data_IF_751227401499
#
_entry.id   IF_751227401499
#
_cell.length_a   1.000
_cell.length_b   1.000
_cell.length_c   1.000
_cell.angle_alpha   90.00
_cell.angle_beta   90.00
_cell.angle_gamma   90.00
#
_symmetry.space_group_name_H-M   'P 1'
#
loop_
_entity.id
_entity.type
_entity.pdbx_description
1 polymer ?
#
# COMPACT_ATOMS: atom_id res chain seq x y z
N UNK A 1 19.15 29.56 -22.69
CA UNK A 1 19.79 28.50 -23.34
C UNK A 1 20.86 27.39 -23.10
N UNK A 2 20.52 26.10 -22.35
CA UNK A 2 21.60 25.69 -21.51
C UNK A 2 21.89 24.52 -22.55
N UNK A 3 23.51 24.31 -22.48
CA UNK A 3 23.84 23.42 -23.48
C UNK A 3 23.02 21.98 -23.46
N UNK A 4 23.17 21.09 -24.89
CA UNK A 4 22.16 20.52 -24.93
C UNK A 4 22.46 19.30 -24.10
N UNK A 5 23.69 19.11 -23.65
CA UNK A 5 24.25 17.80 -22.60
C UNK A 5 24.02 18.01 -21.33
N UNK A 6 23.53 19.01 -20.43
CA UNK A 6 23.16 19.24 -19.18
C UNK A 6 21.85 19.41 -19.18
N UNK A 7 21.32 18.56 -17.71
CA UNK A 7 19.59 19.06 -17.38
C UNK A 7 19.66 19.32 -16.01
N UNK A 8 19.30 20.43 -15.31
CA UNK A 8 19.53 20.42 -13.97
C UNK A 8 17.81 19.99 -13.52
N UNK A 9 17.39 19.23 -12.36
CA UNK A 9 16.58 18.73 -11.87
C UNK A 9 16.55 19.42 -10.32
N UNK A 10 15.24 19.87 -9.73
CA UNK A 10 15.54 20.30 -8.81
C UNK A 10 14.10 19.52 -8.14
N UNK A 11 14.04 18.64 -7.36
CA UNK A 11 13.26 17.95 -6.18
C UNK A 11 12.81 18.69 -5.36
N UNK A 12 11.90 18.73 -4.62
CA UNK A 12 11.55 19.07 -3.38
C UNK A 12 10.30 17.38 -2.70
N UNK A 13 11.10 17.35 -2.00
CA UNK A 13 10.46 16.18 -0.89
C UNK A 13 9.87 16.66 0.08
N UNK A 14 8.61 16.07 0.63
CA UNK A 14 7.82 16.33 1.81
C UNK A 14 8.30 14.69 2.39
N UNK A 15 8.27 14.91 3.60
CA UNK A 15 8.71 13.81 4.51
C UNK A 15 7.22 13.91 5.83
N UNK A 16 6.40 13.07 5.30
CA UNK A 16 5.46 12.76 7.15
C UNK A 16 5.89 11.87 7.92
N UNK A 17 6.38 12.63 9.32
CA UNK A 17 6.72 10.90 9.88
C UNK A 17 5.25 11.07 10.70
N UNK A 18 5.03 9.80 11.51
CA UNK A 18 4.28 9.34 12.36
C UNK A 18 4.75 8.76 13.43
N UNK A 19 4.92 8.85 14.17
CA UNK A 19 5.51 8.55 16.10
C UNK A 19 4.45 7.81 16.95
N UNK A 20 4.32 6.45 17.17
CA UNK A 20 3.08 5.89 17.52
C UNK A 20 4.05 5.19 18.90
N UNK A 21 3.16 5.65 20.39
CA UNK A 21 3.61 5.07 21.54
C UNK A 21 2.59 4.58 21.91
N UNK A 22 2.55 2.80 22.37
CA UNK A 22 1.88 2.23 23.20
C UNK A 22 1.94 2.93 25.19
N UNK A 23 0.56 3.63 25.21
CA UNK A 23 0.65 3.98 26.66
C UNK A 23 -0.52 3.25 27.64
N UNK A 24 -0.61 2.40 28.54
CA UNK A 24 -1.35 2.10 29.15
C UNK A 24 -1.94 3.04 30.24
N UNK A 25 -3.18 3.08 29.33
CA UNK A 25 -4.48 3.93 30.29
C UNK A 25 -5.14 2.99 31.61
N UNK A 26 -4.41 3.55 32.75
CA UNK A 26 -5.12 3.05 33.28
C UNK A 26 -6.49 3.37 33.57
N UNK A 27 -7.17 2.55 33.74
CA UNK A 27 -8.49 2.64 34.15
C UNK A 27 -8.85 2.36 35.63
N UNK A 28 -9.99 3.10 35.94
CA UNK A 28 -10.15 3.08 37.62
C UNK A 28 -10.69 1.48 37.94
N UNK A 29 -9.96 0.54 38.09
CA UNK A 29 -10.11 -0.68 39.29
C UNK A 29 -12.24 -0.44 39.69
N UNK A 30 -13.12 -0.81 39.18
CA UNK A 30 -14.41 -0.64 39.95
C UNK A 30 -13.88 -2.02 41.56
N UNK A 31 -14.18 -0.70 42.64
CA UNK A 31 -13.97 -1.77 43.69
C UNK A 31 -14.96 -2.97 43.91
N UNK A 32 -14.27 -3.94 44.68
CA UNK A 32 -15.36 -4.84 44.82
C UNK A 32 -16.52 -4.55 45.64
N UNK A 33 -17.92 -4.75 45.86
CA UNK A 33 -18.55 -4.55 46.67
C UNK A 33 -18.25 -3.97 48.21
N UNK A 34 -18.04 -2.65 48.72
CA UNK A 34 -18.20 -2.34 50.18
C UNK A 34 -19.53 -2.45 50.21
N UNK A 35 -19.83 -2.64 51.55
CA UNK A 35 -21.05 -2.30 52.21
C UNK A 35 -21.66 -0.74 52.52
N UNK A 36 -21.47 0.18 51.52
CA UNK A 36 -21.99 1.71 51.45
C UNK A 36 -21.30 2.32 50.36
N UNK A 37 -20.47 1.11 49.06
CA UNK A 37 -19.76 2.49 48.27
C UNK A 37 -21.26 1.53 46.89
N UNK A 38 -21.16 3.00 46.56
CA UNK A 38 -22.25 2.64 45.31
C UNK A 38 -22.07 3.12 44.10
N UNK A 39 -21.67 2.18 42.89
CA UNK A 39 -20.94 2.85 41.80
C UNK A 39 -21.93 2.65 40.68
N UNK A 40 -21.75 3.20 39.82
CA UNK A 40 -22.87 3.36 37.97
C UNK A 40 -21.23 3.44 37.05
N UNK A 41 -21.94 1.98 36.74
CA UNK A 41 -20.28 2.04 35.52
C UNK A 41 -21.64 2.50 34.08
N UNK A 42 -20.32 2.72 32.89
CA UNK A 42 -21.36 2.79 32.04
C UNK A 42 -19.95 2.44 30.75
N UNK A 43 -20.84 1.49 29.78
CA UNK A 43 -20.46 0.84 28.76
C UNK A 43 -18.99 1.83 27.64
N UNK A 44 -18.22 1.76 27.67
CA UNK A 44 -17.02 2.27 26.63
C UNK A 44 -16.87 1.38 25.67
N UNK A 45 -16.87 1.73 23.97
CA UNK A 45 -15.78 1.53 22.95
C UNK A 45 -14.49 1.64 22.85
N UNK A 46 -13.86 1.46 23.00
CA UNK A 46 -12.42 1.60 22.69
C UNK A 46 -11.87 0.38 21.21
N UNK A 47 -10.68 0.72 20.69
CA UNK A 47 -9.92 0.30 19.75
C UNK A 47 -8.78 -0.02 20.18
N UNK A 48 -8.50 -1.29 20.46
CA UNK A 48 -6.76 -1.98 20.24
C UNK A 48 -6.29 -2.17 19.17
N UNK A 49 -5.18 -1.93 18.96
CA UNK A 49 -4.39 -2.48 17.85
C UNK A 49 -3.83 -4.21 18.34
N UNK A 50 -4.27 -4.43 17.39
CA UNK A 50 -3.77 -6.68 17.72
C UNK A 50 -3.12 -6.39 16.63
N UNK A 51 -2.61 -6.07 15.81
CA UNK A 51 -1.84 -6.04 14.64
C UNK A 51 -1.06 -4.81 14.20
N UNK A 52 0.42 -4.88 13.67
CA UNK A 52 0.89 -3.98 13.46
C UNK A 52 2.06 -4.91 12.99
N UNK A 53 2.37 -5.25 11.63
CA UNK A 53 3.32 -6.35 10.70
C UNK A 53 3.31 -6.15 9.49
N UNK A 54 5.12 -5.76 9.31
CA UNK A 54 5.49 -5.25 7.88
C UNK A 54 6.24 -6.59 7.32
N UNK A 55 5.29 -6.87 5.90
CA UNK A 55 5.81 -8.14 5.57
C UNK A 55 6.29 -7.67 3.74
N UNK A 56 6.78 -8.55 3.36
CA UNK A 56 6.90 -8.80 1.62
C UNK A 56 6.38 -9.32 0.93
N UNK A 57 5.89 -9.20 -0.31
CA UNK A 57 5.38 -10.19 -1.21
C UNK A 57 6.20 -9.84 -2.58
N UNK A 58 6.92 -11.12 -2.66
CA UNK A 58 7.80 -11.15 -4.57
C UNK A 58 6.83 -11.54 -5.45
N UNK A 59 6.55 -11.27 -6.68
CA UNK A 59 5.65 -11.57 -7.88
C UNK A 59 7.00 -11.57 -9.10
N UNK A 60 6.61 -12.61 -9.41
CA UNK A 60 7.40 -12.56 -10.45
C UNK A 60 6.67 -13.53 -11.39
N UNK A 61 6.76 -12.83 -13.14
CA UNK A 61 6.00 -13.52 -13.77
C UNK A 61 6.96 -13.23 -15.70
N UNK A 62 6.59 -13.82 -16.12
CA UNK A 62 7.30 -14.10 -17.39
C UNK A 62 5.93 -13.29 -18.64
N UNK A 63 6.73 -12.40 -19.11
CA UNK A 63 5.37 -11.34 -20.39
C UNK A 63 6.39 -11.81 -21.68
N UNK A 64 5.67 -12.71 -22.11
CA UNK A 64 6.21 -12.69 -23.76
C UNK A 64 5.27 -11.56 -25.02
N UNK A 65 6.34 -11.24 -25.99
CA UNK A 65 5.46 -10.67 -26.43
C UNK A 65 4.17 -11.07 -27.54
N UNK A 66 3.39 -10.20 -27.90
CA UNK A 66 2.36 -10.48 -28.84
C UNK A 66 2.94 -10.93 -30.09
N UNK A 67 1.85 -11.90 -30.26
CA UNK A 67 2.38 -12.46 -32.27
C UNK A 67 2.44 -11.35 -32.87
N UNK A 68 3.01 -11.46 -33.81
CA UNK A 68 3.40 -9.84 -34.54
C UNK A 68 3.89 -8.81 -34.16
N UNK A 69 4.52 -8.54 -33.32
CA UNK A 69 5.46 -8.00 -32.53
C UNK A 69 7.44 -8.01 -32.56
N UNK A 70 7.73 -7.25 -33.46
CA UNK A 70 9.57 -7.55 -33.35
C UNK A 70 9.94 -8.17 -32.12
N UNK A 71 11.09 -8.56 -32.21
CA UNK A 71 12.11 -9.12 -31.13
C UNK A 71 12.62 -7.79 -30.98
N UNK A 72 12.89 -8.10 -29.55
CA UNK A 72 13.38 -6.76 -28.40
C UNK A 72 15.12 -6.72 -28.45
N UNK A 73 15.88 -5.82 -29.27
CA UNK A 73 17.12 -5.50 -28.90
C UNK A 73 17.44 -4.70 -27.53
N UNK A 74 16.85 -4.06 -26.69
CA UNK A 74 16.65 -3.76 -25.53
C UNK A 74 15.94 -2.76 -25.35
N UNK A 75 15.53 -2.84 -23.76
CA UNK A 75 14.58 -1.79 -23.26
C UNK A 75 15.47 -0.32 -22.72
N UNK A 76 14.43 0.26 -23.58
CA UNK A 76 15.11 1.69 -23.59
C UNK A 76 14.55 2.26 -22.27
N UNK A 77 13.20 2.31 -21.98
CA UNK A 77 12.58 2.39 -20.81
C UNK A 77 11.51 1.63 -19.63
N UNK A 78 11.21 1.25 -18.63
CA UNK A 78 9.98 0.79 -18.14
C UNK A 78 9.69 1.06 -16.85
N UNK A 79 8.37 1.05 -16.80
CA UNK A 79 7.59 1.50 -15.42
C UNK A 79 6.83 0.62 -14.91
N UNK A 80 6.58 0.12 -13.86
CA UNK A 80 5.77 -0.53 -13.20
C UNK A 80 4.66 0.01 -12.25
N UNK A 81 3.31 -0.09 -11.78
CA UNK A 81 2.60 0.40 -11.25
C UNK A 81 1.85 -0.37 -10.55
N UNK A 82 1.31 -0.22 -9.39
CA UNK A 82 0.42 -0.87 -8.28
C UNK A 82 -1.04 -0.50 -8.60
N UNK A 83 -2.07 -1.50 -8.81
CA UNK A 83 -3.66 -0.86 -9.53
C UNK A 83 -4.48 -1.86 -8.45
N UNK A 84 -5.50 -1.20 -8.70
CA UNK A 84 -6.76 -2.08 -7.70
C UNK A 84 -6.26 -3.07 -6.59
N UNK A 85 -5.46 -2.75 -5.68
CA UNK A 85 -5.09 -3.17 -4.54
C UNK A 85 -6.27 -3.41 -3.47
N UNK A 86 -6.32 -4.68 -3.35
CA UNK A 86 -7.26 -5.13 -2.26
C UNK A 86 -6.96 -6.29 -1.52
N UNK A 87 -6.99 -5.52 0.00
CA UNK A 87 -6.34 -6.53 1.54
C UNK A 87 -8.22 -6.78 2.14
N UNK A 88 -8.09 -8.41 2.22
CA UNK A 88 -8.82 -8.97 3.08
C UNK A 88 -8.31 -9.69 4.17
N UNK A 89 -8.55 -9.21 5.79
CA UNK A 89 -8.43 -9.99 6.73
C UNK A 89 -9.29 -11.28 6.58
N UNK A 90 -8.61 -12.48 6.69
CA UNK A 90 -9.13 -14.09 6.82
C UNK A 90 -8.89 -14.40 8.09
N UNK A 91 -9.23 -15.22 8.70
CA UNK A 91 -8.55 -16.39 9.88
C UNK A 91 -6.94 -16.97 9.54
N UNK A 92 -5.97 -16.19 10.50
CA UNK A 92 -4.66 -16.81 10.45
C UNK A 92 -3.92 -16.07 9.24
N UNK A 93 -4.52 -14.91 8.20
CA UNK A 93 -4.03 -14.97 7.07
C UNK A 93 -4.55 -13.52 6.87
N UNK A 94 -3.73 -13.01 5.98
CA UNK A 94 -4.48 -11.54 5.02
C UNK A 94 -4.33 -12.18 3.36
N UNK A 95 -5.39 -11.83 2.70
CA UNK A 95 -5.66 -12.05 1.33
C UNK A 95 -5.07 -10.65 0.59
N UNK A 96 -3.80 -10.55 -0.07
CA UNK A 96 -3.58 -9.24 -0.79
C UNK A 96 -3.75 -9.45 -2.23
N UNK A 97 -4.49 -9.10 -3.08
CA UNK A 97 -4.83 -9.17 -4.47
C UNK A 97 -4.60 -7.38 -5.46
N UNK A 98 -4.29 -7.44 -6.60
CA UNK A 98 -3.91 -6.44 -7.27
C UNK A 98 -3.80 -6.90 -8.45
N UNK A 99 -3.37 -6.08 -9.33
CA UNK A 99 -2.42 -5.66 -10.67
C UNK A 99 -1.72 -4.99 -10.74
N UNK A 100 -0.26 -5.43 -11.00
CA UNK A 100 0.89 -4.70 -11.96
C UNK A 100 0.25 -4.07 -13.32
N UNK A 101 0.16 -3.18 -13.42
CA UNK A 101 0.69 -2.41 -14.65
C UNK A 101 1.92 -2.43 -15.18
N UNK A 102 2.44 -2.93 -16.04
CA UNK A 102 3.66 -2.87 -16.75
C UNK A 102 3.57 -2.52 -17.73
N UNK A 103 4.64 -1.28 -17.57
CA UNK A 103 4.88 -0.79 -19.19
C UNK A 103 6.44 -0.62 -19.50
N UNK A 104 6.73 -1.03 -20.67
CA UNK A 104 7.86 -1.16 -21.18
C UNK A 104 8.37 0.01 -22.71
N UNK A 105 9.35 0.53 -22.98
CA UNK A 105 9.37 1.21 -24.21
C UNK A 105 10.77 0.16 -24.87
N UNK A 106 10.87 -0.17 -25.84
CA UNK A 106 12.11 -0.74 -26.58
C UNK A 106 12.58 -0.76 -27.67
N UNK A 107 14.04 -0.91 -28.15
CA UNK A 107 14.04 -0.52 -29.00
C UNK A 107 14.24 -2.02 -29.76
N UNK A 108 13.50 -2.12 -31.33
CA UNK A 108 13.43 -3.66 -31.91
C UNK A 108 14.54 -3.83 -32.71
N UNK A 109 14.34 -4.73 -33.14
CA UNK A 109 15.48 -5.87 -34.15
C UNK A 109 15.22 -4.91 -35.31
N UNK A 110 13.73 -4.62 -35.57
CA UNK A 110 13.10 -4.11 -36.63
C UNK A 110 13.65 -3.10 -37.29
N UNK A 111 14.38 -2.38 -38.33
CA UNK A 111 14.79 -1.11 -38.82
C UNK A 111 13.43 -0.30 -38.87
N UNK A 112 12.74 -0.92 -39.52
CA UNK A 112 11.35 0.17 -39.92
C UNK A 112 10.35 0.18 -38.63
N UNK A 113 10.67 -0.62 -37.76
CA UNK A 113 9.52 0.08 -36.61
C UNK A 113 10.56 -0.42 -34.96
N UNK A 114 11.71 0.23 -35.69
CA UNK A 114 12.44 0.74 -34.50
C UNK A 114 12.33 0.72 -33.26
N UNK A 115 11.28 1.86 -32.74
CA UNK A 115 10.42 2.34 -31.56
C UNK A 115 9.10 1.54 -31.71
N UNK A 116 9.13 0.46 -30.03
CA UNK A 116 7.86 -0.31 -29.68
C UNK A 116 7.60 0.09 -28.18
N UNK A 117 6.65 -0.11 -28.34
CA UNK A 117 6.07 -0.35 -26.28
C UNK A 117 5.17 -1.68 -26.54
N UNK A 118 5.07 -1.68 -25.11
CA UNK A 118 4.19 -2.60 -24.63
C UNK A 118 3.39 -2.16 -23.10
N UNK A 119 2.07 -2.24 -23.29
CA UNK A 119 1.53 -2.20 -21.41
C UNK A 119 0.36 -3.36 -21.06
N UNK A 120 1.17 -4.53 -20.22
CA UNK A 120 0.06 -4.88 -19.66
C UNK A 120 0.22 -5.14 -18.36
N UNK A 121 -1.18 -5.76 -17.90
CA UNK A 121 -1.29 -5.61 -16.85
C UNK A 121 -1.59 -7.73 -16.16
N UNK A 122 -0.49 -7.38 -14.97
CA UNK A 122 -0.33 -8.67 -14.39
C UNK A 122 -1.29 -8.81 -13.12
N UNK A 123 -2.27 -9.65 -13.16
CA UNK A 123 -2.79 -9.93 -11.92
C UNK A 123 -2.28 -10.63 -11.02
N UNK A 124 -2.46 -10.36 -9.22
CA UNK A 124 -1.73 -11.27 -8.34
C UNK A 124 -2.24 -11.47 -7.30
N UNK A 125 -2.46 -12.70 -7.19
CA UNK A 125 -3.18 -13.10 -5.49
C UNK A 125 -1.79 -13.44 -4.50
N UNK A 126 -2.11 -12.65 -3.52
CA UNK A 126 -0.46 -13.56 -2.37
C UNK A 126 -1.57 -13.64 -0.77
N UNK A 127 -0.83 -14.80 -0.16
CA UNK A 127 -1.39 -14.77 1.17
C UNK A 127 -0.62 -14.52 2.15
N UNK A 128 -0.53 -14.00 3.06
CA UNK A 128 0.73 -13.14 4.30
C UNK A 128 0.01 -14.16 5.52
N UNK A 129 0.89 -14.95 5.85
CA UNK A 129 0.23 -15.60 7.50
C UNK A 129 0.09 -14.66 8.44
N UNK A 130 -0.92 -14.73 9.16
CA UNK A 130 -0.58 -14.06 10.36
C UNK A 130 -1.05 -14.72 11.94
N UNK A 131 -0.95 -15.26 12.59
CA UNK A 131 -2.10 -15.58 13.68
C UNK A 131 -2.95 -14.90 14.44
N UNK A 132 -2.83 -13.34 14.77
CA UNK A 132 -3.13 -13.10 14.87
C UNK A 132 -5.00 -12.53 13.98
N UNK A 133 -4.35 -12.52 13.03
CA UNK A 133 -5.59 -12.10 11.63
C UNK A 133 -6.63 -12.57 12.02
N UNK A 134 -7.95 -12.27 12.09
CA UNK A 134 -9.36 -12.52 11.92
C UNK A 134 -10.35 -11.29 11.31
N UNK A 135 -11.04 -12.28 10.46
CA UNK A 135 -12.28 -11.40 9.42
C UNK A 135 -12.79 -10.52 9.94
N UNK A 136 -12.56 -9.89 11.23
CA UNK A 136 -13.50 -9.01 12.33
C UNK A 136 -12.81 -7.48 12.64
N UNK A 137 -11.30 -7.87 12.29
CA UNK A 137 -10.69 -6.93 12.48
C UNK A 137 -10.93 -5.51 11.24
N UNK A 138 -10.76 -4.40 11.47
CA UNK A 138 -11.16 -3.31 10.97
C UNK A 138 -9.70 -2.56 11.32
N UNK A 139 -9.00 -2.44 9.40
CA UNK A 139 -7.84 -1.99 9.49
C UNK A 139 -7.34 -1.30 7.92
N UNK A 140 -5.99 -1.11 8.06
CA UNK A 140 -5.83 -0.69 6.51
C UNK A 140 -4.16 -1.44 6.44
N UNK A 141 -3.94 -1.10 5.10
CA UNK A 141 -2.69 -2.14 4.66
C UNK A 141 -1.92 -0.91 3.50
N UNK A 142 -1.14 -0.55 4.13
CA UNK A 142 -0.03 0.43 2.93
C UNK A 142 1.04 -0.75 2.12
N UNK A 143 0.27 -0.45 0.69
CA UNK A 143 1.81 -1.58 -0.21
C UNK A 143 2.26 -0.17 -1.11
N UNK A 144 3.74 -0.46 -0.50
CA UNK A 144 4.66 0.30 -1.66
C UNK A 144 5.51 -0.64 -2.99
N UNK A 145 5.58 0.13 -4.11
CA UNK A 145 6.49 -0.57 -4.88
C UNK A 145 7.67 -0.70 -4.42
N UNK A 146 8.57 -1.18 -3.60
CA UNK A 146 9.86 -1.47 -3.22
C UNK A 146 11.05 -1.88 -4.58
N UNK A 147 10.64 -2.50 -5.22
CA UNK A 147 11.80 -2.95 -6.28
C UNK A 147 10.81 -3.26 -7.51
N UNK A 148 11.16 -3.12 -8.55
CA UNK A 148 10.81 -3.30 -9.77
C UNK A 148 11.97 -3.75 -11.05
N UNK A 149 12.19 -5.17 -11.18
CA UNK A 149 12.92 -5.32 -12.43
C UNK A 149 12.39 -5.83 -13.61
N UNK A 150 12.87 -5.76 -14.76
CA UNK A 150 12.09 -6.32 -16.11
C UNK A 150 13.90 -6.28 -16.58
N UNK A 151 13.90 -8.01 -16.96
CA UNK A 151 15.15 -8.93 -17.37
C UNK A 151 14.72 -9.39 -18.66
N UNK A 152 15.36 -8.68 -20.18
CA UNK A 152 15.21 -9.44 -21.12
C UNK A 152 15.56 -10.75 -21.26
N UNK A 153 14.84 -11.95 -21.58
CA UNK A 153 15.33 -12.85 -21.83
C UNK A 153 14.80 -14.20 -23.39
N UNK A 154 15.74 -14.62 -23.43
CA UNK A 154 15.33 -15.76 -24.56
C UNK A 154 14.15 -16.15 -24.54
N UNK A 155 13.02 -16.57 -25.94
CA UNK A 155 12.45 -18.01 -25.72
C UNK A 155 12.71 -19.25 -26.10
N UNK A 156 11.98 -19.93 -26.31
CA UNK A 156 12.08 -21.25 -26.59
C UNK A 156 13.37 -21.73 -27.85
N UNK A 157 12.56 -20.93 -29.03
CA UNK A 157 13.36 -20.56 -30.06
C UNK A 157 14.77 -19.57 -30.33
N UNK A 158 14.99 -19.22 -28.78
CA UNK A 158 16.08 -18.60 -28.56
C UNK A 158 16.03 -16.95 -29.20
N UNK A 159 14.85 -16.45 -29.27
CA UNK A 159 14.70 -15.28 -29.89
C UNK A 159 13.95 -14.53 -28.82
N UNK A 160 14.78 -12.86 -28.62
CA UNK A 160 14.49 -11.95 -27.74
C UNK A 160 13.09 -11.17 -27.37
N UNK A 161 12.19 -12.56 -26.95
CA UNK A 161 10.75 -12.12 -26.97
C UNK A 161 10.05 -11.95 -26.04
N UNK A 162 11.04 -12.70 -24.41
CA UNK A 162 10.58 -12.29 -23.37
C UNK A 162 10.85 -11.53 -22.75
N UNK A 163 10.35 -10.91 -21.82
CA UNK A 163 10.54 -10.48 -20.62
C UNK A 163 10.17 -11.09 -18.80
N UNK A 164 10.92 -10.99 -18.40
CA UNK A 164 10.67 -11.08 -16.78
C UNK A 164 10.43 -9.74 -15.67
N UNK A 165 9.38 -9.70 -15.25
CA UNK A 165 9.48 -8.97 -14.41
C UNK A 165 9.17 -9.38 -12.79
N UNK A 166 10.30 -9.01 -12.26
CA UNK A 166 10.26 -9.00 -10.84
C UNK A 166 10.03 -8.20 -10.08
N UNK A 167 8.77 -7.81 -9.22
CA UNK A 167 8.59 -7.30 -8.60
C UNK A 167 8.58 -7.78 -6.60
N UNK A 168 9.28 -6.60 -5.85
CA UNK A 168 8.93 -6.58 -4.74
C UNK A 168 7.97 -5.42 -4.31
N UNK A 169 6.77 -6.21 -3.25
CA UNK A 169 6.03 -4.92 -2.58
C UNK A 169 6.14 -5.31 -1.18
N UNK A 170 6.50 -4.19 -0.17
CA UNK A 170 6.13 -3.59 0.82
C UNK A 170 5.05 -3.19 1.62
N UNK A 171 4.87 -4.24 2.97
CA UNK A 171 3.47 -4.44 3.53
C UNK A 171 3.31 -3.73 5.06
N UNK A 172 2.93 -2.72 5.03
CA UNK A 172 2.60 -2.39 6.20
C UNK A 172 1.26 -2.30 6.78
N UNK A 173 0.36 -3.56 7.19
CA UNK A 173 -0.46 -3.45 8.13
C UNK A 173 -0.17 -3.24 9.94
N UNK A 174 -2.12 -3.10 9.71
CA UNK A 174 -2.14 -2.19 11.04
C UNK A 174 -3.48 -2.24 10.87
N UNK A 175 -3.83 -2.91 11.90
CA UNK A 175 -5.52 -3.96 12.14
C UNK A 175 -6.24 -3.54 14.09
N UNK A 176 -6.85 -3.55 14.10
CA UNK A 176 -7.63 -3.18 15.30
C UNK A 176 -8.75 -3.64 15.80
N UNK A 177 -9.17 -4.07 17.34
CA UNK A 177 -10.19 -4.76 17.24
C UNK A 177 -11.29 -3.78 18.05
N UNK A 178 -12.63 -4.18 17.80
CA UNK A 178 -13.42 -3.32 19.15
C UNK A 178 -13.72 -4.01 20.17
N UNK A 179 -13.25 -3.39 21.40
CA UNK A 179 -13.46 -3.58 22.93
C UNK A 179 -14.44 -2.99 23.57
N UNK A 180 -15.29 -3.58 24.41
CA UNK A 180 -16.42 -3.10 25.04
C UNK A 180 -15.40 -3.75 26.46
N UNK A 181 -15.31 -1.79 27.58
CA UNK A 181 -14.94 -1.89 28.80
C UNK A 181 -16.11 -1.26 29.69
N UNK A 182 -16.30 -1.88 30.69
CA UNK A 182 -17.26 -1.23 31.58
C UNK A 182 -16.01 -0.40 32.23
N UNK A 183 -16.13 1.00 32.31
CA UNK A 183 -15.79 2.47 32.76
C UNK A 183 -16.20 3.11 34.31
N UNK A 184 -16.01 3.35 35.17
CA UNK A 184 -16.68 3.93 36.02
C UNK A 184 -17.03 5.36 36.03
N UNK A 185 -18.45 5.19 35.88
CA UNK A 185 -18.87 6.51 35.71
C UNK A 185 -19.37 8.08 36.88
N UNK A 186 -19.76 7.00 37.64
CA UNK A 186 -19.94 7.63 39.25
C UNK A 186 -19.41 6.84 40.48
N UNK A 187 -19.66 7.40 41.77
CA UNK A 187 -19.78 6.73 42.79
C UNK A 187 -19.66 7.72 44.42
N UNK A 188 -21.01 7.08 44.82
CA UNK A 188 -20.98 7.49 45.92
C UNK A 188 -21.56 6.81 47.21
N UNK A 189 -20.81 7.20 48.71
CA UNK A 189 -21.59 6.55 49.44
C UNK A 189 -22.35 7.25 50.60
N UNK A 190 -22.91 6.90 51.33
CA UNK A 190 -24.20 7.53 52.61
C UNK A 190 -23.34 7.38 53.83
N UNK A 191 -22.12 7.04 54.14
CA UNK A 191 -21.45 7.40 55.38
C UNK A 191 -19.95 8.12 55.28
N UNK A 192 -19.50 8.25 53.97
CA UNK A 192 -18.20 9.34 53.76
C UNK A 192 -18.86 9.94 52.75
N UNK A 193 -17.73 11.30 52.53
CA UNK A 193 -17.84 11.92 51.34
C UNK A 193 -16.51 11.25 50.78
N UNK A 194 -16.85 11.30 49.24
CA UNK A 194 -16.03 10.82 48.28
C UNK A 194 -15.27 11.68 47.55
N UNK A 195 -14.62 12.32 47.10
CA UNK A 195 -13.67 12.96 46.60
C UNK A 195 -12.98 12.47 45.27
N UNK A 196 -13.89 12.81 44.04
CA UNK A 196 -13.34 12.08 42.92
C UNK A 196 -12.24 13.07 42.34
N UNK A 197 -11.02 12.17 41.69
CA UNK A 197 -9.78 13.17 40.84
C UNK A 197 -10.26 13.26 39.34
N UNK A 198 -10.88 13.49 38.85
CA UNK A 198 -11.72 13.85 37.26
C UNK A 198 -10.06 13.76 36.55
N UNK A 199 -9.41 12.81 35.74
CA UNK A 199 -8.57 13.04 34.36
C UNK A 199 -9.51 12.73 33.63
N UNK A 200 -9.35 14.10 33.01
CA UNK A 200 -10.23 13.77 30.90
C UNK A 200 -9.46 13.24 30.31
N UNK A 201 -9.72 11.73 30.15
CA UNK A 201 -9.13 11.29 29.01
C UNK A 201 -9.97 11.06 27.11
N UNK A 202 -9.33 11.90 26.65
CA UNK A 202 -10.08 11.83 25.03
C UNK A 202 -8.97 10.53 24.57
N UNK A 203 -9.65 9.55 23.79
CA UNK A 203 -9.51 9.01 23.14
C UNK A 203 -10.34 9.40 21.51
N UNK A 204 -9.69 8.64 20.17
CA UNK A 204 -10.08 8.51 18.92
C UNK A 204 -10.03 6.97 18.68
N UNK A 205 -11.55 6.76 17.82
CA UNK A 205 -11.58 5.42 17.16
C UNK A 205 -11.63 5.50 15.73
N UNK A 206 -11.08 4.81 15.16
CA UNK A 206 -11.50 4.38 13.43
C UNK A 206 -13.15 3.65 13.34
N UNK A 207 -13.87 4.81 13.00
CA UNK A 207 -15.23 4.81 12.43
C UNK A 207 -15.66 4.10 11.27
N UNK A 208 -14.20 4.05 10.34
CA UNK A 208 -14.66 3.80 8.73
C UNK A 208 -13.31 3.90 8.38
N UNK A 209 -12.64 3.36 7.29
CA UNK A 209 -11.36 2.95 6.53
C UNK A 209 -12.61 3.40 4.89
N UNK A 210 -11.62 3.78 4.44
CA UNK A 210 -12.19 4.07 2.92
C UNK A 210 -11.09 4.16 1.96
N UNK A 211 -10.78 3.74 0.66
CA UNK A 211 -9.28 4.13 -0.07
C UNK A 211 -10.49 4.28 -1.29
N UNK A 212 -9.87 4.95 -2.33
CA UNK A 212 -11.04 5.19 -3.53
C UNK A 212 -9.41 5.47 -4.66
N UNK A 213 -9.74 4.86 -5.45
CA UNK A 213 -8.69 5.03 -6.41
C UNK A 213 -9.06 5.36 -7.63
N UNK A 214 -9.03 6.53 -8.48
CA UNK A 214 -9.60 6.54 -10.12
C UNK A 214 -8.93 6.64 -10.98
N UNK A 215 -8.64 5.76 -12.22
CA UNK A 215 -8.21 5.90 -13.30
C UNK A 215 -8.47 6.79 -14.59
N UNK A 216 -7.70 7.91 -14.40
CA UNK A 216 -7.78 8.53 -15.90
C UNK A 216 -7.22 8.44 -16.80
N UNK A 217 -8.06 7.88 -18.33
CA UNK A 217 -7.09 7.63 -19.47
C UNK A 217 -8.06 8.31 -20.47
N UNK A 218 -6.75 9.37 -20.88
CA UNK A 218 -7.08 10.17 -22.22
C UNK A 218 -5.65 9.80 -23.27
N UNK A 219 -6.07 10.19 -24.62
CA UNK A 219 -5.43 10.82 -25.80
C UNK A 219 -5.01 12.14 -25.74
N UNK A 220 -4.00 12.41 -25.76
CA UNK A 220 -3.04 13.45 -26.08
C UNK A 220 -2.65 13.57 -27.53
N UNK A 221 -3.20 14.71 -28.48
CA UNK A 221 -2.70 14.69 -29.48
C UNK A 221 -1.32 15.53 -29.45
N UNK A 222 -0.08 15.32 -29.99
CA UNK A 222 1.11 15.67 -30.11
C UNK A 222 0.90 17.11 -30.82
N UNK A 223 1.08 18.05 -31.77
CA UNK A 223 1.01 18.75 -32.87
C UNK A 223 2.58 18.28 -33.51
N UNK A 224 2.64 18.49 -34.98
CA UNK A 224 3.64 17.90 -35.38
C UNK A 224 5.35 18.76 -35.14
N UNK A 225 4.83 20.23 -34.16
CA UNK A 225 5.84 20.68 -33.28
C UNK A 225 6.11 20.21 -32.33
N UNK A 226 5.68 19.16 -32.06
CA UNK A 226 6.10 18.40 -30.26
C UNK A 226 7.04 17.78 -30.83
N UNK A 227 6.49 16.55 -32.19
CA UNK A 227 7.58 15.70 -32.39
C UNK A 227 8.84 15.79 -32.29
N UNK A 228 9.62 16.38 -32.15
CA UNK A 228 11.56 16.43 -32.36
C UNK A 228 12.44 16.27 -31.41
N UNK A 229 11.34 15.95 -30.24
CA UNK A 229 12.47 14.91 -29.27
C UNK A 229 13.31 14.01 -28.98
N UNK A 230 12.95 13.40 -30.68
CA UNK A 230 13.30 11.52 -30.39
C UNK A 230 14.34 12.03 -31.84
N UNK A 231 14.11 13.48 -32.99
CA UNK A 231 14.59 13.09 -33.99
C UNK A 231 15.86 13.55 -33.68
N UNK A 232 16.63 14.01 -32.74
CA UNK A 232 17.73 14.82 -32.70
C UNK A 232 18.92 14.10 -32.09
N UNK A 233 18.52 13.07 -33.03
CA UNK A 233 20.25 12.14 -32.49
C UNK A 233 20.88 11.90 -33.94
N UNK A 234 21.05 12.11 -34.84
CA UNK A 234 21.83 12.19 -36.07
C UNK A 234 22.60 13.55 -36.00
N UNK A 235 23.81 13.15 -35.18
CA UNK A 235 24.85 13.92 -35.57
C UNK A 235 26.00 13.61 -34.62
#
# INVERSE_FOLDING_TARGET
AIHSRKANMKTILTLSVEAMKEQPVPLVEIPEAEEDLYVRTCPQKLQQEVIHKKDTIRIREDLNLPPGRPNIHRILWKEVRVQGTEVRPEEGKFIVKGELLVFFLYESEDEEKRLQWIEQGIPFRNEVACEECRADLTGKTEITLSKAELELQSDFDGEPRNVRVDVVLDLCMRYFEDLTCEVLADAYSLSREILPVIQACAWTSVVQIADSRTRLSGRIRLSENDAPILQDRKS
#
